data_IF_628222061540
#
_entry.id   IF_628222061540
#
_cell.length_a   1.000
_cell.length_b   1.000
_cell.length_c   1.000
_cell.angle_alpha   90.00
_cell.angle_beta   90.00
_cell.angle_gamma   90.00
#
_symmetry.space_group_name_H-M   'P 1'
#
loop_
_entity.id
_entity.type
_entity.pdbx_description
1 polymer ?
#
# COMPACT_ATOMS: atom_id res chain seq x y z
N UNK A 1 -27.60 55.79 30.07
CA UNK A 1 -27.20 54.83 30.50
C UNK A 1 -26.93 54.00 29.45
N UNK A 2 -25.79 53.19 29.62
CA UNK A 2 -25.21 51.82 29.23
C UNK A 2 -25.89 51.80 27.63
N UNK A 3 -24.72 51.28 26.96
CA UNK A 3 -23.23 50.81 27.12
C UNK A 3 -23.34 49.80 26.55
N UNK A 4 -22.58 49.22 25.63
CA UNK A 4 -21.64 47.90 25.10
C UNK A 4 -22.07 46.56 25.09
N UNK A 5 -21.74 45.32 24.22
CA UNK A 5 -21.32 44.29 24.44
C UNK A 5 -20.98 43.98 23.31
N UNK A 6 -19.98 43.78 22.77
CA UNK A 6 -18.97 43.62 21.59
C UNK A 6 -18.65 41.96 22.31
N UNK A 7 -18.69 40.76 21.48
CA UNK A 7 -18.16 39.95 21.76
C UNK A 7 -18.11 39.27 19.95
N UNK A 8 -16.94 39.45 19.40
CA UNK A 8 -16.22 38.54 19.04
C UNK A 8 -16.77 36.63 19.07
N UNK A 9 -17.08 36.46 17.65
CA UNK A 9 -16.47 35.25 17.54
C UNK A 9 -16.62 34.77 16.14
N UNK A 10 -15.70 35.46 15.28
CA UNK A 10 -15.42 34.73 14.30
C UNK A 10 -14.47 33.53 14.52
N UNK A 11 -15.25 32.20 14.53
CA UNK A 11 -14.86 31.03 14.38
C UNK A 11 -14.15 30.63 13.45
N UNK A 12 -12.99 31.24 13.90
CA UNK A 12 -11.32 30.78 13.13
C UNK A 12 -11.24 29.12 12.92
N UNK A 13 -11.80 28.60 12.25
CA UNK A 13 -11.45 27.29 11.75
C UNK A 13 -10.09 27.53 11.48
N UNK A 14 -9.31 27.81 11.87
CA UNK A 14 -7.70 27.00 11.45
C UNK A 14 -7.97 25.52 10.77
N UNK A 15 -8.70 25.64 9.35
CA UNK A 15 -8.18 24.63 8.40
C UNK A 15 -6.86 24.37 8.46
N UNK A 16 -5.94 24.31 8.97
CA UNK A 16 -4.56 23.95 8.69
C UNK A 16 -4.98 23.17 7.24
N UNK A 17 -4.63 23.78 6.05
CA UNK A 17 -4.02 23.46 4.66
C UNK A 17 -3.19 22.71 5.14
N UNK A 18 -3.13 21.18 5.19
CA UNK A 18 -2.19 20.36 4.89
C UNK A 18 -2.25 20.24 3.28
N UNK A 19 -1.46 21.36 3.16
CA UNK A 19 -0.77 21.06 1.14
C UNK A 19 -0.17 19.64 0.63
N UNK A 20 -0.99 19.07 0.23
CA UNK A 20 -0.30 18.25 -0.69
C UNK A 20 1.28 18.16 -1.04
N UNK A 21 1.76 17.93 -0.55
CA UNK A 21 3.47 17.60 -0.98
C UNK A 21 4.10 16.38 -1.83
N UNK A 22 3.74 16.52 -2.85
CA UNK A 22 4.01 15.38 -4.11
C UNK A 22 5.97 14.74 -3.62
N UNK A 23 6.57 15.47 -3.98
CA UNK A 23 7.96 15.54 -3.42
C UNK A 23 8.22 14.39 -2.13
N UNK A 24 7.31 15.59 -1.28
CA UNK A 24 8.04 14.30 -0.19
C UNK A 24 6.76 12.65 0.09
N UNK A 25 5.52 12.31 -0.87
CA UNK A 25 5.36 11.39 -1.11
C UNK A 25 5.87 10.29 -2.29
N UNK A 26 6.35 10.98 -3.00
CA UNK A 26 7.80 10.26 -3.76
C UNK A 26 9.03 9.70 -3.21
N UNK A 27 9.77 10.23 -2.41
CA UNK A 27 10.94 10.13 -1.42
C UNK A 27 10.53 9.30 -0.45
N UNK A 28 9.16 9.43 -0.28
CA UNK A 28 8.73 8.22 1.18
C UNK A 28 8.07 6.88 0.30
N UNK A 29 7.99 7.37 -0.57
CA UNK A 29 7.23 5.65 -1.75
C UNK A 29 8.39 4.80 -2.43
N UNK A 30 9.28 6.16 -3.32
CA UNK A 30 11.11 5.52 -3.09
C UNK A 30 11.77 4.42 -1.98
N UNK A 31 11.70 5.16 -1.02
CA UNK A 31 12.07 4.56 0.89
C UNK A 31 11.27 2.98 0.75
N UNK A 32 9.69 2.71 0.64
CA UNK A 32 9.22 1.67 0.60
C UNK A 32 10.11 0.75 -0.87
N UNK A 33 10.45 1.61 -1.80
CA UNK A 33 10.16 0.55 -3.04
C UNK A 33 11.91 -0.46 -2.71
N UNK A 34 12.54 0.75 -2.32
CA UNK A 34 14.04 0.17 -2.11
C UNK A 34 14.49 -0.86 -0.80
N UNK A 35 13.05 -0.51 0.49
CA UNK A 35 13.36 -1.50 1.46
C UNK A 35 12.83 -3.10 1.07
N UNK A 36 12.25 -3.23 0.51
CA UNK A 36 11.49 -4.32 -0.39
C UNK A 36 11.52 -4.96 -1.50
N UNK A 37 12.56 -4.28 -2.21
CA UNK A 37 13.10 -4.95 -3.75
C UNK A 37 13.71 -5.77 -3.58
N UNK A 38 14.68 -5.94 -2.23
CA UNK A 38 15.78 -7.14 -2.11
C UNK A 38 14.93 -8.51 -1.51
N UNK A 39 13.73 -8.08 -0.75
CA UNK A 39 13.11 -9.45 -0.15
C UNK A 39 12.44 -9.74 -1.35
N UNK A 40 12.18 -9.47 -2.00
CA UNK A 40 11.04 -10.26 -3.23
C UNK A 40 11.64 -11.02 -4.17
N UNK A 41 12.85 -11.77 -3.80
CA UNK A 41 13.12 -12.73 -4.82
C UNK A 41 13.74 -12.49 -5.85
N UNK A 42 13.72 -11.28 -6.34
CA UNK A 42 13.65 -10.58 -7.82
C UNK A 42 12.57 -11.12 -8.67
N UNK A 43 11.47 -11.46 -8.02
CA UNK A 43 10.13 -11.31 -8.91
C UNK A 43 9.46 -10.26 -8.77
N UNK A 44 9.21 -9.49 -9.59
CA UNK A 44 8.40 -8.37 -10.26
C UNK A 44 6.75 -8.44 -10.06
N UNK A 45 6.46 -9.37 -10.08
CA UNK A 45 4.70 -9.62 -9.42
C UNK A 45 4.82 -9.19 -7.75
N UNK A 46 5.54 -9.91 -7.34
CA UNK A 46 5.58 -10.29 -5.67
C UNK A 46 6.34 -9.01 -5.01
N UNK A 47 7.35 -8.12 -6.20
CA UNK A 47 7.63 -6.66 -5.27
C UNK A 47 6.41 -6.07 -5.78
N UNK A 48 5.34 -5.72 -6.89
CA UNK A 48 4.58 -4.77 -7.29
C UNK A 48 3.48 -5.22 -6.08
N UNK A 49 3.57 -6.55 -5.58
CA UNK A 49 2.13 -7.06 -4.58
C UNK A 49 2.14 -6.53 -3.45
N UNK A 50 3.79 -6.36 -2.37
CA UNK A 50 3.94 -6.13 -1.43
C UNK A 50 4.53 -4.24 -1.64
N UNK A 51 4.76 -3.96 -2.36
CA UNK A 51 5.22 -2.40 -2.60
C UNK A 51 3.18 -1.81 -2.59
N UNK A 52 2.57 -2.25 -3.32
CA UNK A 52 1.12 -2.15 -3.23
C UNK A 52 0.23 -2.04 -1.84
N UNK A 53 0.87 -3.21 -1.38
CA UNK A 53 0.59 -3.21 -0.01
C UNK A 53 1.12 -2.43 0.98
N UNK A 54 2.54 -2.06 0.86
CA UNK A 54 2.73 -1.09 2.12
C UNK A 54 2.54 0.40 1.60
N UNK A 55 2.40 0.62 0.46
CA UNK A 55 1.73 2.38 -0.07
C UNK A 55 0.37 2.12 0.95
N UNK A 56 -0.66 1.32 0.59
CA UNK A 56 -1.98 1.12 1.34
C UNK A 56 -1.98 1.37 3.12
N UNK A 57 -0.77 0.36 3.21
CA UNK A 57 -0.96 0.83 5.07
C UNK A 57 0.42 2.70 5.10
N UNK A 58 0.92 2.97 4.24
CA UNK A 58 1.44 4.09 4.48
C UNK A 58 -0.02 5.19 4.14
N UNK A 59 -1.01 5.17 3.13
CA UNK A 59 -2.20 5.84 2.76
C UNK A 59 -3.02 5.95 4.08
N UNK A 60 -2.87 4.63 4.85
CA UNK A 60 -3.98 4.58 5.68
C UNK A 60 -3.43 5.57 6.99
N UNK A 61 -2.28 6.09 7.17
CA UNK A 61 -1.38 6.64 8.03
C UNK A 61 -1.70 8.71 7.96
N UNK A 62 -2.30 9.02 6.87
CA UNK A 62 -2.61 10.29 6.31
C UNK A 62 -3.57 10.93 6.41
N UNK A 63 -4.63 11.99 6.49
CA UNK A 63 -5.33 12.36 6.15
C UNK A 63 -6.25 11.97 5.09
N UNK A 64 -7.58 11.73 4.88
CA UNK A 64 -8.38 11.31 3.67
C UNK A 64 -8.31 11.76 2.84
N UNK A 65 -8.55 13.63 3.05
CA UNK A 65 -8.47 14.01 2.18
C UNK A 65 -6.83 14.13 0.85
N UNK A 66 -5.90 13.37 1.24
CA UNK A 66 -4.56 13.44 0.73
C UNK A 66 -4.50 11.43 0.02
N UNK A 67 -5.53 10.69 0.61
CA UNK A 67 -5.36 9.13 -0.02
C UNK A 67 -5.41 9.27 -1.08
N UNK A 68 -6.82 9.95 -2.22
CA UNK A 68 -6.63 9.97 -3.79
C UNK A 68 -5.50 10.33 -4.50
N UNK A 69 -4.96 11.30 -3.88
CA UNK A 69 -4.00 12.30 -4.82
C UNK A 69 -2.46 10.93 -4.83
N UNK A 70 -2.03 10.74 -3.43
CA UNK A 70 -1.31 9.42 -3.50
C UNK A 70 -1.22 7.84 -4.13
N UNK A 71 -2.60 7.33 -4.03
CA UNK A 71 -2.68 6.61 -5.17
C UNK A 71 -2.44 7.03 -6.01
N UNK A 72 -2.64 8.16 -6.63
CA UNK A 72 -3.01 8.25 -8.74
C UNK A 72 -1.29 8.42 -8.64
N UNK A 73 -0.57 9.01 -7.85
CA UNK A 73 0.63 9.46 -8.08
C UNK A 73 1.30 7.60 -7.60
N UNK A 74 0.78 6.85 -6.89
CA UNK A 74 1.24 5.85 -6.87
C UNK A 74 1.22 4.94 -7.83
N UNK A 75 0.19 4.91 -8.67
CA UNK A 75 -0.36 4.72 -9.78
C UNK A 75 0.53 4.92 -11.22
N UNK A 76 0.96 6.41 -11.30
CA UNK A 76 1.35 6.92 -12.31
C UNK A 76 3.10 6.52 -11.77
N UNK A 77 3.72 6.64 -11.19
CA UNK A 77 5.15 6.24 -10.71
C UNK A 77 5.71 5.02 -10.20
N UNK A 78 4.93 4.43 -9.59
CA UNK A 78 5.33 3.10 -8.85
C UNK A 78 4.48 1.90 -9.40
N UNK A 79 3.91 1.91 -10.09
CA UNK A 79 2.59 0.78 -10.69
C UNK A 79 1.78 0.06 -9.89
N UNK A 80 1.43 0.86 -8.57
CA UNK A 80 0.63 0.59 -7.86
C UNK A 80 -0.67 -0.15 -8.22
N UNK A 81 -1.32 -1.48 -7.62
CA UNK A 81 -2.63 -2.07 -7.59
C UNK A 81 -3.03 -2.00 -6.54
N UNK A 82 -4.03 -1.86 -6.98
CA UNK A 82 -5.11 -2.26 -5.75
C UNK A 82 -5.39 -3.50 -5.25
N UNK A 83 -5.96 -3.89 -3.87
CA UNK A 83 -6.01 -4.95 -3.01
C UNK A 83 -7.03 -6.02 -4.05
N UNK A 84 -8.00 -5.41 -5.07
CA UNK A 84 -8.94 -6.08 -5.75
C UNK A 84 -8.67 -6.76 -7.02
N UNK A 85 -7.43 -5.90 -7.51
CA UNK A 85 -6.28 -5.93 -8.81
C UNK A 85 -5.47 -7.19 -8.32
N UNK A 86 -4.68 -6.82 -7.73
CA UNK A 86 -3.71 -8.40 -6.54
C UNK A 86 -4.81 -9.43 -6.15
N UNK A 87 -5.42 -9.31 -5.84
CA UNK A 87 -6.32 -10.57 -5.82
C UNK A 87 -7.14 -11.48 -7.05
N UNK A 88 -7.50 -10.50 -8.20
CA UNK A 88 -7.55 -11.05 -9.42
C UNK A 88 -6.64 -11.33 -9.62
N UNK A 89 -4.98 -10.92 -9.75
CA UNK A 89 -3.80 -11.65 -10.44
C UNK A 89 -3.77 -12.74 -9.54
N UNK A 90 -3.56 -13.05 -8.24
CA UNK A 90 -3.26 -13.91 -7.74
C UNK A 90 -4.43 -15.26 -8.62
N UNK A 91 -5.70 -15.13 -8.55
CA UNK A 91 -6.30 -15.71 -8.88
C UNK A 91 -6.07 -16.69 -10.34
N UNK A 92 -5.53 -16.02 -11.23
CA UNK A 92 -5.09 -15.94 -12.44
C UNK A 92 -3.96 -17.10 -12.31
N UNK A 93 -2.94 -16.47 -11.57
CA UNK A 93 -2.01 -17.13 -11.70
C UNK A 93 -1.88 -18.67 -11.12
N UNK A 94 -2.81 -18.45 -10.05
CA UNK A 94 -3.40 -20.00 -9.37
C UNK A 94 -4.22 -21.48 -10.36
N UNK A 95 -5.17 -20.48 -11.48
CA UNK A 95 -5.29 -20.97 -12.41
C UNK A 95 -4.02 -21.46 -13.45
N UNK A 96 -3.07 -20.90 -13.31
CA UNK A 96 -1.92 -21.29 -14.52
C UNK A 96 -1.10 -22.53 -13.34
N UNK A 97 -1.17 -22.53 -12.30
CA UNK A 97 0.05 -23.22 -11.63
C UNK A 97 1.26 -22.73 -11.16
N UNK A 98 0.76 -21.16 -10.57
CA UNK A 98 1.74 -20.76 -9.40
C UNK A 98 1.54 -20.29 -8.42
N UNK A 99 1.77 -20.09 -7.42
CA UNK A 99 1.40 -19.54 -5.96
C UNK A 99 1.83 -18.07 -6.02
N UNK A 100 0.90 -17.43 -5.37
CA UNK A 100 0.72 -16.18 -4.43
C UNK A 100 2.20 -15.46 -4.69
N UNK A 101 3.33 -16.50 -4.50
CA UNK A 101 4.79 -15.67 -4.62
C UNK A 101 5.30 -15.41 -6.05
N UNK A 102 4.64 -15.92 -7.15
CA UNK A 102 4.69 -16.07 -7.92
C UNK A 102 5.59 -16.77 -8.96
N UNK A 103 5.84 -18.02 -8.26
CA UNK A 103 6.45 -19.23 -8.70
C UNK A 103 5.74 -20.38 -9.19
N UNK A 104 6.14 -21.15 -9.67
CA UNK A 104 5.66 -22.48 -10.10
C UNK A 104 5.28 -23.38 -8.54
N UNK A 105 4.70 -23.95 -8.36
CA UNK A 105 3.99 -24.25 -7.05
C UNK A 105 5.32 -25.05 -6.21
N UNK A 106 5.36 -25.94 -7.15
CA UNK A 106 6.83 -27.07 -6.88
C UNK A 106 8.03 -26.57 -6.68
N UNK A 107 8.26 -25.27 -7.40
CA UNK A 107 9.59 -24.33 -7.17
C UNK A 107 9.10 -23.64 -6.30
N UNK A 108 8.61 -23.21 -5.62
CA UNK A 108 8.65 -22.16 -4.40
C UNK A 108 9.69 -22.37 -3.39
N UNK A 109 10.03 -21.72 -2.95
CA UNK A 109 11.34 -21.81 -2.10
C UNK A 109 10.97 -21.91 -0.79
N UNK A 110 9.53 -21.02 -0.22
CA UNK A 110 8.91 -21.14 0.63
C UNK A 110 7.85 -22.30 0.69
N UNK A 111 8.07 -23.87 -0.46
CA UNK A 111 7.67 -24.74 0.16
C UNK A 111 5.98 -24.96 -0.58
N UNK A 112 5.18 -24.28 -1.16
CA UNK A 112 3.92 -23.79 -1.51
C UNK A 112 3.28 -25.13 -2.40
N UNK A 113 4.26 -26.34 -3.03
CA UNK A 113 3.67 -27.49 -3.47
C UNK A 113 2.63 -28.32 -2.52
N UNK A 114 3.43 -28.19 -1.02
CA UNK A 114 3.03 -28.95 -0.50
C UNK A 114 1.48 -28.04 0.17
N UNK A 115 1.21 -26.99 -0.02
CA UNK A 115 -0.27 -26.25 0.67
C UNK A 115 -1.39 -26.31 -0.04
N UNK A 116 -1.71 -26.69 -1.06
CA UNK A 116 -3.42 -26.88 -1.86
C UNK A 116 -3.17 -25.38 -2.22
N UNK A 117 -4.20 -25.25 -2.53
CA UNK A 117 -5.13 -24.00 -2.69
C UNK A 117 -5.08 -22.79 -1.75
N UNK A 118 -4.41 -23.00 -0.12
CA UNK A 118 -4.56 -22.71 0.96
C UNK A 118 -3.07 -21.51 0.94
N UNK A 119 -2.44 -21.75 -0.18
CA UNK A 119 -1.27 -21.38 0.20
C UNK A 119 -0.91 -19.70 0.22
N UNK A 120 -2.61 -19.13 0.23
CA UNK A 120 -2.80 -17.22 0.22
C UNK A 120 -3.51 -17.08 1.34
N UNK A 121 -3.45 -18.07 2.55
CA UNK A 121 -4.65 -17.37 3.73
C UNK A 121 -3.39 -16.50 4.21
N UNK A 122 -2.07 -16.86 4.57
CA UNK A 122 -1.64 -16.66 5.77
C UNK A 122 -0.91 -15.52 5.24
N UNK A 123 -1.19 -14.24 5.91
CA UNK A 123 -0.97 -13.22 6.26
C UNK A 123 0.70 -13.60 7.47
N UNK A 124 1.09 -14.64 7.63
CA UNK A 124 1.28 -15.46 8.81
C UNK A 124 2.60 -15.97 9.16
N UNK A 125 3.64 -16.03 8.42
CA UNK A 125 4.95 -16.02 8.72
C UNK A 125 5.72 -15.16 8.73
N UNK A 126 5.46 -13.96 8.74
CA UNK A 126 6.74 -13.58 8.94
C UNK A 126 6.49 -12.11 10.66
N UNK A 127 5.75 -12.50 11.89
CA UNK A 127 5.89 -12.48 12.88
C UNK A 127 7.47 -13.48 13.39
N UNK A 128 8.36 -12.46 12.91
CA UNK A 128 9.77 -13.21 14.24
C UNK A 128 10.28 -11.83 14.21
N UNK A 129 11.15 -12.25 15.82
CA UNK A 129 10.87 -11.13 16.91
C UNK A 129 11.78 -9.92 16.89
#
# INVERSE_FOLDING_TARGET
>A
MKSCFDTDKAFHMSFDEVTFNADRIRSKLELLSEELMPRCGLVYELYQRRLSAAIDNFVATLPTEQHLLVLELAREEFDYLSAEEIAEEIRRDSERGYCCHGFERNCCPLGCGNLGDDCCDAADLMEEP
#
